data_IF_794056946064
#
_entry.id   IF_794056946064
#
_cell.length_a   1.000
_cell.length_b   1.000
_cell.length_c   1.000
_cell.angle_alpha   90.00
_cell.angle_beta   90.00
_cell.angle_gamma   90.00
#
_symmetry.space_group_name_H-M   'P 1'
#
loop_
_entity.id
_entity.type
_entity.pdbx_description
1 polymer ?
#
# COMPACT_ATOMS: atom_id res chain seq x y z
N UNK A 1 37.66 -10.20 -7.21
CA UNK A 1 36.88 -9.66 -8.17
C UNK A 1 35.93 -9.02 -6.75
N UNK A 2 36.23 -8.00 -6.41
CA UNK A 2 35.73 -7.37 -5.20
C UNK A 2 34.20 -7.30 -5.17
N UNK A 3 33.28 -8.14 -4.83
CA UNK A 3 31.84 -7.38 -4.53
C UNK A 3 31.66 -6.15 -3.24
N UNK A 4 31.50 -4.79 -3.91
CA UNK A 4 31.94 -3.90 -3.01
C UNK A 4 30.29 -3.66 -2.57
N UNK A 5 30.55 -3.42 -1.05
CA UNK A 5 28.76 -3.15 -0.03
C UNK A 5 28.22 -1.95 -1.25
N UNK A 6 28.57 -0.86 -2.09
CA UNK A 6 28.05 -0.43 -2.80
C UNK A 6 27.40 -0.77 -4.27
N UNK A 7 27.58 -2.11 -4.40
CA UNK A 7 26.86 -2.76 -5.47
C UNK A 7 25.83 -3.95 -4.58
N UNK A 8 25.92 -4.13 -3.47
CA UNK A 8 25.29 -4.98 -2.98
C UNK A 8 24.15 -3.69 -2.22
N UNK A 9 24.05 -2.57 -2.30
CA UNK A 9 23.09 -1.60 -1.72
C UNK A 9 22.46 -1.47 -2.88
N UNK A 10 22.79 -1.14 -4.39
CA UNK A 10 22.53 -0.69 -5.35
C UNK A 10 21.57 -2.11 -6.11
N UNK A 11 22.29 -3.03 -5.61
CA UNK A 11 20.77 -4.63 -6.00
C UNK A 11 19.90 -4.28 -5.51
N UNK A 12 20.33 -4.35 -3.63
CA UNK A 12 19.14 -4.25 -2.90
C UNK A 12 17.68 -3.24 -3.22
N UNK A 13 18.62 -2.10 -3.18
CA UNK A 13 17.62 -0.92 -4.03
C UNK A 13 17.02 -1.04 -5.35
N UNK A 14 17.80 -1.89 -6.14
CA UNK A 14 16.96 -2.73 -7.59
C UNK A 14 15.85 -3.18 -7.16
N UNK A 15 16.02 -4.54 -6.63
CA UNK A 15 15.17 -5.23 -5.80
C UNK A 15 14.00 -4.88 -5.17
N UNK A 16 14.43 -3.32 -4.59
CA UNK A 16 13.62 -2.86 -3.75
C UNK A 16 12.26 -1.60 -4.41
N UNK A 17 12.53 -1.60 -5.76
CA UNK A 17 12.29 -0.61 -6.53
C UNK A 17 10.39 -1.14 -7.23
N UNK A 18 9.46 -0.51 -6.73
CA UNK A 18 8.06 -1.01 -7.52
C UNK A 18 8.64 -0.56 -9.34
N UNK A 19 8.60 -1.69 -10.10
CA UNK A 19 8.70 -1.67 -11.49
C UNK A 19 7.66 -0.93 -12.17
N UNK A 20 6.55 -0.15 -11.72
CA UNK A 20 5.63 0.79 -12.34
C UNK A 20 6.31 1.42 -13.92
N UNK A 21 5.32 1.25 -14.60
CA UNK A 21 5.88 1.89 -15.92
C UNK A 21 6.06 2.93 -15.54
N UNK A 22 6.29 4.30 -16.55
CA UNK A 22 6.22 5.38 -16.88
C UNK A 22 5.01 5.63 -16.87
N UNK A 23 4.24 6.73 -16.25
CA UNK A 23 3.16 7.58 -16.22
C UNK A 23 2.33 6.65 -15.14
N UNK A 24 2.69 5.35 -14.90
CA UNK A 24 1.65 4.16 -13.98
C UNK A 24 1.56 5.45 -12.72
N UNK A 25 2.68 5.72 -12.06
CA UNK A 25 2.32 6.72 -10.74
C UNK A 25 1.52 7.72 -10.91
N UNK A 26 1.43 8.55 -12.01
CA UNK A 26 0.63 9.48 -12.61
C UNK A 26 -0.67 9.10 -12.47
N UNK A 27 -1.37 7.89 -13.42
CA UNK A 27 -2.16 7.29 -13.58
C UNK A 27 -3.11 6.98 -12.61
N UNK A 28 -2.35 6.55 -11.51
CA UNK A 28 -2.79 6.24 -10.22
C UNK A 28 -3.66 7.58 -9.56
N UNK A 29 -2.35 8.42 -9.08
CA UNK A 29 -2.87 9.51 -8.72
C UNK A 29 -4.21 10.12 -9.35
N UNK A 30 -4.11 10.51 -10.60
CA UNK A 30 -5.21 10.76 -11.13
C UNK A 30 -6.43 9.88 -11.05
N UNK A 31 -6.47 9.02 -10.79
CA UNK A 31 -7.51 7.85 -10.97
C UNK A 31 -8.38 7.79 -9.34
N UNK A 32 -7.35 8.00 -8.36
CA UNK A 32 -7.75 8.03 -6.77
C UNK A 32 -7.90 9.69 -6.24
N UNK A 33 -7.49 10.23 -6.93
CA UNK A 33 -8.35 12.08 -7.25
C UNK A 33 -9.30 11.87 -7.15
N UNK A 34 -9.59 11.68 -8.70
CA UNK A 34 -11.05 11.55 -9.40
C UNK A 34 -12.13 10.52 -7.88
N UNK A 35 -11.83 9.62 -7.97
CA UNK A 35 -12.53 8.99 -6.76
C UNK A 35 -12.96 8.90 -5.60
N UNK A 36 -12.00 10.21 -5.01
CA UNK A 36 -11.90 11.29 -3.76
C UNK A 36 -12.74 12.48 -4.06
N UNK A 37 -12.84 13.00 -4.81
CA UNK A 37 -13.52 14.05 -5.67
C UNK A 37 -14.98 13.45 -5.87
N UNK A 38 -15.09 12.30 -6.16
CA UNK A 38 -16.82 11.73 -6.47
C UNK A 38 -17.34 11.22 -5.16
N UNK A 39 -16.56 10.79 -4.05
CA UNK A 39 -17.24 9.44 -2.82
C UNK A 39 -16.52 10.33 -1.69
N UNK A 40 -17.70 10.66 -1.08
CA UNK A 40 -17.46 11.44 0.12
C UNK A 40 -17.34 10.35 1.59
N UNK A 41 -15.65 9.81 1.57
CA UNK A 41 -15.47 8.64 3.13
C UNK A 41 -14.12 8.24 2.06
N UNK A 42 -14.21 8.12 0.47
CA UNK A 42 -13.04 7.75 0.11
C UNK A 42 -12.16 8.59 0.41
N UNK A 43 -10.92 7.92 0.81
CA UNK A 43 -9.30 8.46 1.28
C UNK A 43 -8.06 7.37 0.75
N UNK A 44 -7.00 8.13 0.32
CA UNK A 44 -5.39 7.41 -0.70
C UNK A 44 -4.67 8.34 0.08
N UNK A 45 -3.86 7.94 0.33
CA UNK A 45 -2.19 8.47 0.31
C UNK A 45 -0.89 8.04 -0.33
N UNK A 46 -0.32 8.94 -0.96
CA UNK A 46 0.85 8.14 -1.85
C UNK A 46 2.12 8.87 -1.36
N UNK A 47 3.42 7.18 -1.04
CA UNK A 47 4.61 7.65 -0.53
C UNK A 47 5.05 7.56 -1.80
N UNK A 48 6.00 8.95 -2.52
CA UNK A 48 6.73 9.02 -3.48
C UNK A 48 8.10 8.89 -3.02
N UNK A 49 9.13 8.06 -4.32
CA UNK A 49 10.16 8.64 -4.00
C UNK A 49 11.32 9.70 -5.03
N UNK A 50 12.21 10.34 -4.28
CA UNK A 50 12.83 11.30 -5.26
C UNK A 50 12.49 11.58 -7.02
N UNK A 51 12.50 10.73 -7.68
CA UNK A 51 12.16 10.58 -8.84
C UNK A 51 10.60 10.79 -9.46
N UNK A 52 9.85 11.29 -8.54
CA UNK A 52 7.97 10.91 -8.40
C UNK A 52 7.62 9.40 -8.78
N UNK A 53 8.53 8.54 -8.58
CA UNK A 53 7.81 7.55 -8.26
C UNK A 53 7.39 6.69 -7.34
N UNK A 54 6.43 6.04 -7.67
CA UNK A 54 5.60 5.52 -6.60
C UNK A 54 6.29 4.45 -5.58
N UNK A 55 6.29 4.78 -4.38
CA UNK A 55 7.09 3.77 -3.20
C UNK A 55 5.68 2.66 -2.41
N UNK A 56 4.60 3.99 -1.73
CA UNK A 56 3.69 3.32 -1.11
C UNK A 56 2.75 3.97 -1.31
N UNK A 57 1.35 3.05 -1.17
CA UNK A 57 0.01 3.43 -1.86
C UNK A 57 -0.92 2.86 -0.78
N UNK A 58 -1.56 3.72 -0.12
CA UNK A 58 -2.62 3.58 0.99
C UNK A 58 -3.98 3.67 0.25
N UNK A 59 -5.03 3.12 0.58
CA UNK A 59 -6.16 3.67 -0.08
C UNK A 59 -7.60 2.81 1.17
N UNK A 60 -8.26 3.15 1.15
CA UNK A 60 -9.44 3.24 1.91
C UNK A 60 -11.00 3.52 1.63
N UNK A 61 -11.95 2.39 1.56
CA UNK A 61 -13.71 3.11 1.10
C UNK A 61 -13.97 3.36 1.54
N UNK A 62 -15.07 4.38 1.72
CA UNK A 62 -16.64 4.71 2.20
C UNK A 62 -16.87 3.96 3.08
N UNK A 63 -17.05 2.56 2.19
CA UNK A 63 -17.91 1.41 3.29
C UNK A 63 -16.92 0.96 3.64
N UNK A 64 -15.70 0.81 3.65
CA UNK A 64 -14.43 -0.16 4.32
C UNK A 64 -14.31 1.00 5.85
N UNK A 65 -14.29 2.25 6.09
CA UNK A 65 -14.44 3.15 6.85
C UNK A 65 -15.82 2.66 7.82
N UNK A 66 -16.86 2.75 7.23
CA UNK A 66 -18.07 2.11 8.06
C UNK A 66 -17.36 1.28 8.54
N UNK A 67 -17.73 -0.16 8.32
CA UNK A 67 -17.44 -1.31 8.67
C UNK A 67 -16.03 -1.39 9.61
N UNK A 68 -15.50 -0.54 9.63
CA UNK A 68 -13.82 -0.18 10.92
C UNK A 68 -14.35 0.22 11.99
N UNK A 69 -16.19 1.05 12.40
CA UNK A 69 -16.57 1.56 12.81
C UNK A 69 -17.01 0.77 13.65
N UNK A 70 -17.56 -0.43 13.56
CA UNK A 70 -18.24 -1.45 13.69
C UNK A 70 -17.64 -2.52 13.67
N UNK A 71 -16.18 -2.84 13.37
CA UNK A 71 -16.06 -4.16 13.35
C UNK A 71 -14.41 -3.91 14.01
N UNK A 72 -13.81 -2.79 13.99
CA UNK A 72 -12.86 -2.36 14.73
C UNK A 72 -12.12 -3.06 16.09
N UNK A 73 -12.92 -3.79 16.57
CA UNK A 73 -12.45 -4.47 18.23
C UNK A 73 -10.95 -5.09 17.63
N UNK A 74 -11.04 -6.29 16.94
CA UNK A 74 -9.88 -6.76 16.11
C UNK A 74 -10.03 -6.44 14.67
N UNK A 75 -8.44 -6.58 14.28
CA UNK A 75 -7.82 -6.21 12.93
C UNK A 75 -7.11 -7.22 12.99
N UNK A 76 -7.10 -7.95 11.65
CA UNK A 76 -6.00 -8.88 11.42
C UNK A 76 -5.26 -7.66 10.15
N UNK A 77 -3.72 -8.18 10.21
CA UNK A 77 -2.92 -7.35 9.05
C UNK A 77 -1.90 -9.09 8.18
N UNK A 78 -2.43 -8.36 6.96
CA UNK A 78 -1.40 -9.50 6.42
C UNK A 78 -1.14 -9.02 5.00
N UNK A 79 0.71 -9.51 4.54
CA UNK A 79 1.24 -8.71 3.38
C UNK A 79 1.08 -9.89 2.09
N UNK A 80 0.82 -10.47 1.23
CA UNK A 80 1.49 -11.01 0.12
C UNK A 80 1.96 -10.86 -0.96
N UNK A 81 2.88 -11.34 -1.23
CA UNK A 81 3.16 -10.91 -2.44
C UNK A 81 2.44 -10.81 -3.48
N UNK A 82 2.07 -9.90 -4.30
CA UNK A 82 1.64 -10.25 -5.83
C UNK A 82 2.52 -10.95 -6.69
N UNK A 83 1.64 -11.68 -7.44
CA UNK A 83 3.22 -11.95 -8.64
C UNK A 83 2.80 -11.37 -9.93
N UNK A 84 2.83 -10.18 -9.55
CA UNK A 84 2.05 -8.95 -10.57
C UNK A 84 3.75 -8.41 -11.53
N UNK A 85 3.54 -7.91 -12.86
CA UNK A 85 4.65 -7.61 -13.40
C UNK A 85 5.32 -6.50 -12.27
N UNK A 86 4.91 -6.30 -11.32
CA UNK A 86 5.48 -5.00 -9.99
C UNK A 86 6.23 -5.41 -9.10
N UNK A 87 6.20 -6.37 -9.38
CA UNK A 87 7.01 -7.24 -7.68
C UNK A 87 6.54 -6.28 -6.38
N UNK A 88 5.05 -6.12 -5.91
CA UNK A 88 5.06 -5.59 -5.46
C UNK A 88 4.01 -6.44 -3.80
N UNK A 89 4.22 -6.12 -3.34
CA UNK A 89 3.22 -6.16 -2.15
C UNK A 89 2.06 -5.36 -2.00
N UNK A 90 0.55 -6.54 -1.16
CA UNK A 90 -0.56 -6.06 -1.35
C UNK A 90 -0.87 -5.99 0.56
N UNK A 91 -0.58 -4.62 1.13
CA UNK A 91 -0.83 -5.05 2.48
C UNK A 91 -3.00 -4.78 2.39
N UNK A 92 -3.14 -5.91 3.35
CA UNK A 92 -4.44 -5.91 3.59
C UNK A 92 -4.82 -5.72 5.18
N UNK A 93 -5.63 -4.76 5.67
CA UNK A 93 -6.25 -4.82 6.79
C UNK A 93 -7.55 -5.65 6.61
N UNK A 94 -7.94 -6.77 7.39
CA UNK A 94 -9.33 -7.27 7.68
C UNK A 94 -9.89 -7.16 8.92
N UNK A 95 -11.04 -6.75 9.20
CA UNK A 95 -12.11 -7.26 10.44
C UNK A 95 -12.71 -8.79 10.11
N UNK A 96 -13.21 -8.72 11.50
CA UNK A 96 -14.64 -10.11 11.06
C UNK A 96 -15.82 -9.37 11.72
N UNK A 97 -16.89 -9.53 10.57
CA UNK A 97 -17.98 -9.23 11.36
C UNK A 97 -18.62 -10.00 11.74
N UNK A 98 -20.43 -9.44 12.56
CA UNK A 98 -20.92 -10.15 13.39
C UNK A 98 -21.03 -12.04 13.25
N UNK A 99 -21.07 -12.49 11.73
CA UNK A 99 -21.04 -13.78 11.36
C UNK A 99 -19.68 -14.49 11.46
N UNK A 100 -18.75 -13.75 11.86
CA UNK A 100 -17.22 -14.35 11.93
C UNK A 100 -16.69 -14.43 10.25
N UNK A 101 -17.20 -13.87 8.96
CA UNK A 101 -17.17 -13.38 7.90
C UNK A 101 -15.11 -11.99 7.77
N UNK A 102 -14.92 -12.97 7.22
CA UNK A 102 -13.69 -11.54 6.86
C UNK A 102 -14.08 -10.33 5.90
N UNK A 103 -13.86 -8.83 6.69
CA UNK A 103 -14.31 -7.62 5.69
C UNK A 103 -13.22 -7.36 5.73
N UNK A 104 -12.75 -6.60 4.66
CA UNK A 104 -11.72 -6.01 4.10
C UNK A 104 -11.73 -4.50 4.65
N UNK A 105 -10.79 -4.19 5.19
CA UNK A 105 -11.24 -2.58 5.67
C UNK A 105 -10.52 -1.81 4.75
N UNK A 106 -8.87 -1.96 4.30
CA UNK A 106 -8.24 -1.00 3.99
C UNK A 106 -7.23 -1.83 3.35
N UNK A 107 -6.44 -1.62 2.48
CA UNK A 107 -5.64 -1.82 1.49
C UNK A 107 -4.33 -1.34 1.20
N UNK A 108 -3.34 -1.44 0.65
CA UNK A 108 -2.31 -0.99 0.64
C UNK A 108 -1.08 -1.47 -0.26
N UNK A 109 -0.02 -1.09 -1.57
CA UNK A 109 0.48 -1.32 -2.11
C UNK A 109 1.79 -1.19 -1.86
N UNK A 110 2.55 -1.68 -1.32
CA UNK A 110 4.00 -1.75 -0.88
C UNK A 110 5.16 -1.82 -1.38
N UNK A 111 6.38 -0.84 -1.78
CA UNK A 111 7.44 -1.39 -2.46
C UNK A 111 8.38 -2.88 -1.95
N UNK A 112 8.23 -2.67 -0.74
CA UNK A 112 9.19 -3.63 0.09
C UNK A 112 8.68 -3.71 1.58
N UNK A 113 8.76 -5.17 2.29
CA UNK A 113 8.44 -5.50 3.19
C UNK A 113 9.82 -5.13 4.41
N UNK A 114 9.64 -3.67 4.60
CA UNK A 114 10.29 -3.37 5.58
C UNK A 114 9.52 -2.24 7.06
N UNK A 115 10.34 -1.81 7.94
CA UNK A 115 10.12 -1.53 8.92
C UNK A 115 9.30 -0.02 9.04
N UNK A 116 10.05 0.72 7.69
CA UNK A 116 9.77 1.76 7.48
C UNK A 116 8.86 2.34 6.65
N UNK A 117 8.52 1.00 5.87
CA UNK A 117 7.28 0.76 5.02
C UNK A 117 6.10 0.54 5.68
N UNK A 118 6.48 -0.11 6.45
CA UNK A 118 4.99 -0.48 7.51
C UNK A 118 4.41 0.69 8.16
N UNK A 119 5.75 1.14 9.41
CA UNK A 119 5.81 2.42 10.07
C UNK A 119 4.60 3.56 8.93
N UNK A 120 5.21 3.76 8.08
CA UNK A 120 4.29 4.48 6.95
C UNK A 120 3.09 4.13 7.07
N UNK A 121 2.83 3.01 6.71
CA UNK A 121 1.24 2.32 6.40
C UNK A 121 0.46 2.50 7.65
N UNK A 122 0.83 2.07 8.69
CA UNK A 122 0.09 2.09 10.06
C UNK A 122 -0.09 3.79 10.40
N UNK A 123 0.65 4.64 10.15
CA UNK A 123 0.92 5.64 10.21
C UNK A 123 -0.39 6.80 9.57
N UNK A 124 -0.10 6.26 8.28
CA UNK A 124 -1.38 6.53 7.76
C UNK A 124 -2.88 5.61 7.70
N UNK A 125 -3.04 4.58 8.27
CA UNK A 125 -4.20 3.71 8.70
C UNK A 125 -4.85 5.03 10.07
N UNK A 126 -4.09 5.18 11.35
CA UNK A 126 -4.44 5.61 12.67
C UNK A 126 -4.81 7.09 12.43
#
# INVERSE_FOLDING_TARGET
MMFIEKDCRNYIEQVRRLKLGEGDAAAIQSYFSRMQASCFGFYFSMDLEDESRLKNLFWVDKRCRQAYKELGDVVSFDTTYLNNKYDMLFASFVGVNHHGQLTLLVCGLLSVEDTNTLVWLFRTWM
#
